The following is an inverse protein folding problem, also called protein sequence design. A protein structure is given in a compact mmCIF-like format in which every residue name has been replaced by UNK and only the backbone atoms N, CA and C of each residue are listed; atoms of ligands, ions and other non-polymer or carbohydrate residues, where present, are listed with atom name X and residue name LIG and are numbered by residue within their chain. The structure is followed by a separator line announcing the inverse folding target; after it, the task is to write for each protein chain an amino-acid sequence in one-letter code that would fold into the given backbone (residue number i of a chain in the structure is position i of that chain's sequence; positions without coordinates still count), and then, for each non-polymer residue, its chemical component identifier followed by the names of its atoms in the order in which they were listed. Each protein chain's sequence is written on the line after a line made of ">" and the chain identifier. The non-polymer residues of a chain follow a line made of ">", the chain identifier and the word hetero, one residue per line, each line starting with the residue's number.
data_IF_433434503035
#
_entry.id   IF_433434503035
#
_cell.length_a   1.000
_cell.length_b   1.000
_cell.length_c   1.000
_cell.angle_alpha   90.00
_cell.angle_beta   90.00
_cell.angle_gamma   90.00
#
_symmetry.space_group_name_H-M   'P 1'
#
loop_
_entity.id
_entity.type
_entity.pdbx_description
1 polymer ?
#
# COMPACT_ATOMS: atom_id res chain seq x y z
N UNK A 1 7.13 79.11 55.38
CA UNK A 1 8.18 78.69 54.00
C UNK A 1 8.95 77.76 54.96
N UNK A 2 8.59 75.90 54.65
CA UNK A 2 8.98 75.31 54.22
C UNK A 2 7.88 73.75 54.03
N UNK A 3 7.88 73.60 52.82
CA UNK A 3 6.80 72.55 51.88
C UNK A 3 6.99 71.12 52.67
N UNK A 4 6.09 69.94 52.99
CA UNK A 4 6.20 69.07 53.46
C UNK A 4 6.85 68.21 52.62
N UNK A 5 7.52 67.17 52.83
CA UNK A 5 8.53 65.91 52.41
C UNK A 5 6.89 65.13 51.09
N UNK A 6 7.28 64.16 50.08
CA UNK A 6 6.23 63.82 49.43
C UNK A 6 6.59 62.43 49.91
N UNK A 7 5.42 61.49 50.36
CA UNK A 7 5.71 60.16 50.42
C UNK A 7 5.37 59.46 49.33
N UNK A 8 6.84 58.65 49.02
CA UNK A 8 7.08 57.44 48.20
C UNK A 8 6.04 56.47 48.32
N UNK A 9 5.58 56.59 47.13
CA UNK A 9 4.70 55.22 46.75
C UNK A 9 5.31 54.06 46.32
N UNK A 10 5.23 52.83 47.17
CA UNK A 10 5.46 51.54 47.54
C UNK A 10 5.18 50.72 45.88
N UNK A 11 6.17 50.40 44.91
CA UNK A 11 6.05 50.01 44.12
C UNK A 11 5.65 48.72 44.29
N UNK A 12 4.51 47.70 44.26
CA UNK A 12 3.76 46.82 44.22
C UNK A 12 4.61 46.05 42.54
N UNK A 13 5.47 44.95 42.52
CA UNK A 13 5.55 44.05 41.64
C UNK A 13 4.46 43.59 41.18
N UNK A 14 4.24 43.25 40.20
CA UNK A 14 3.23 42.21 39.27
C UNK A 14 3.87 40.89 39.35
N UNK A 15 2.72 40.32 40.07
CA UNK A 15 3.05 38.67 40.21
C UNK A 15 2.76 37.93 38.49
N UNK A 16 3.30 37.25 38.28
CA UNK A 16 3.55 36.86 36.60
C UNK A 16 1.93 36.46 36.91
N UNK A 17 1.27 36.28 35.77
CA UNK A 17 0.23 35.45 35.50
C UNK A 17 0.55 34.02 35.23
N UNK A 18 0.33 33.12 35.66
CA UNK A 18 0.34 31.60 34.83
C UNK A 18 -0.48 31.29 33.65
N UNK A 19 0.37 31.02 32.11
CA UNK A 19 0.18 30.73 31.34
C UNK A 19 -1.07 29.85 31.02
N UNK A 20 -2.59 30.56 31.28
CA UNK A 20 -3.23 29.46 30.83
C UNK A 20 -3.38 28.45 29.99
N UNK A 21 -2.98 27.38 30.19
CA UNK A 21 -2.46 26.14 29.31
C UNK A 21 -4.13 26.02 28.27
N UNK A 22 -3.88 26.69 27.16
CA UNK A 22 -5.04 26.04 26.58
C UNK A 22 -4.95 24.58 25.69
N UNK A 23 -5.49 23.73 26.60
CA UNK A 23 -5.35 22.26 25.92
C UNK A 23 -5.97 22.34 23.99
N UNK A 24 -5.16 21.64 23.56
CA UNK A 24 -5.33 21.49 22.05
C UNK A 24 -6.41 21.28 21.91
N UNK A 25 -7.41 21.38 21.34
CA UNK A 25 -8.82 21.03 21.29
C UNK A 25 -8.75 20.32 20.02
N UNK A 26 -8.46 18.79 20.19
CA UNK A 26 -8.31 17.58 19.22
C UNK A 26 -9.65 17.88 17.72
N UNK A 27 -9.33 18.98 16.88
CA UNK A 27 -9.94 18.59 15.51
C UNK A 27 -10.01 17.59 15.25
N UNK A 28 -11.64 16.64 15.98
CA UNK A 28 -11.87 15.68 15.53
C UNK A 28 -11.58 15.32 13.67
N UNK A 29 -11.31 14.49 13.13
CA UNK A 29 -10.53 14.26 11.65
C UNK A 29 -12.05 14.81 10.69
N UNK A 30 -12.60 15.37 10.39
CA UNK A 30 -13.71 15.58 9.53
C UNK A 30 -13.49 15.07 8.12
N UNK A 31 -14.47 13.76 8.17
CA UNK A 31 -14.51 12.73 7.02
C UNK A 31 -15.61 13.35 6.61
N UNK A 32 -15.92 13.26 5.15
CA UNK A 32 -16.96 13.87 4.71
C UNK A 32 -17.90 12.42 4.57
N UNK A 33 -19.29 12.37 4.93
CA UNK A 33 -20.19 11.14 4.71
C UNK A 33 -19.95 10.31 3.85
N UNK A 34 -19.95 9.22 3.70
CA UNK A 34 -19.14 8.00 2.85
C UNK A 34 -18.00 7.81 2.16
N UNK A 35 -16.95 8.35 3.18
CA UNK A 35 -15.30 7.59 3.39
C UNK A 35 -15.08 6.97 4.44
N UNK A 36 -14.10 6.44 3.52
CA UNK A 36 -13.31 4.96 4.19
C UNK A 36 -13.11 5.55 5.56
N UNK A 37 -14.21 5.45 6.72
CA UNK A 37 -13.89 5.56 8.13
C UNK A 37 -13.23 5.06 9.01
N UNK A 38 -13.40 3.39 8.83
CA UNK A 38 -12.67 2.90 9.60
C UNK A 38 -11.55 1.87 8.34
N UNK A 39 -10.45 2.22 8.95
CA UNK A 39 -8.93 1.61 8.43
C UNK A 39 -8.39 0.44 9.12
N UNK A 40 -9.43 -0.19 9.98
CA UNK A 40 -8.87 -0.88 10.93
C UNK A 40 -8.18 -2.16 10.02
N UNK A 41 -6.90 -2.32 10.13
CA UNK A 41 -5.84 -3.71 9.68
C UNK A 41 -6.53 -4.80 9.86
N UNK A 42 -7.01 -5.43 8.79
CA UNK A 42 -7.50 -6.92 9.38
C UNK A 42 -6.31 -8.12 8.90
N UNK A 43 -5.41 -8.86 9.37
CA UNK A 43 -4.40 -9.57 9.35
C UNK A 43 -5.56 -10.72 9.36
N UNK A 44 -5.50 -11.56 8.13
CA UNK A 44 -5.65 -12.74 8.05
C UNK A 44 -4.66 -13.74 7.58
N UNK A 45 -4.71 -15.21 7.83
CA UNK A 45 -4.03 -15.75 6.97
C UNK A 45 -4.45 -16.07 5.41
N UNK A 46 -3.56 -16.33 4.67
CA UNK A 46 -3.70 -16.44 3.43
C UNK A 46 -5.13 -17.42 2.96
N UNK A 47 -5.09 -18.76 3.41
CA UNK A 47 -6.58 -19.44 3.80
C UNK A 47 -7.42 -19.23 4.00
N UNK A 48 -7.72 -17.98 5.09
CA UNK A 48 -8.71 -17.36 4.79
C UNK A 48 -8.84 -15.75 4.13
N UNK A 49 -7.72 -15.34 3.12
CA UNK A 49 -7.98 -14.25 2.63
C UNK A 49 -8.86 -14.17 1.27
N UNK A 50 -9.37 -14.78 0.87
CA UNK A 50 -10.04 -15.50 -0.47
C UNK A 50 -9.75 -15.78 -1.44
N UNK A 51 -9.66 -15.76 -2.49
CA UNK A 51 -9.44 -16.23 -4.20
C UNK A 51 -7.86 -15.56 -3.97
N UNK A 52 -7.07 -15.69 -4.76
CA UNK A 52 -5.81 -15.14 -4.91
C UNK A 52 -6.34 -13.59 -5.51
N UNK A 53 -5.69 -12.05 -4.72
CA UNK A 53 -6.18 -11.34 -5.05
C UNK A 53 -7.61 -10.41 -5.55
N UNK A 54 -8.80 -11.67 -3.78
CA UNK A 54 -9.85 -10.78 -4.12
C UNK A 54 -10.08 -10.31 -2.67
N UNK A 55 -10.29 -9.45 -2.20
CA UNK A 55 -11.23 -8.93 -0.88
C UNK A 55 -11.60 -9.82 -0.30
N UNK A 56 -11.60 -9.71 1.08
CA UNK A 56 -12.05 -10.27 2.16
C UNK A 56 -13.17 -9.13 2.40
N UNK A 57 -14.63 -9.58 2.27
CA UNK A 57 -15.43 -8.63 2.94
C UNK A 57 -16.03 -8.63 4.41
N UNK A 58 -15.97 -7.64 5.32
CA UNK A 58 -17.30 -7.35 6.24
C UNK A 58 -18.17 -6.57 5.64
N UNK A 59 -19.41 -7.30 5.42
CA UNK A 59 -20.36 -6.95 4.51
C UNK A 59 -21.26 -5.95 5.72
N UNK A 60 -21.17 -6.32 7.12
CA UNK A 60 -21.77 -5.15 8.20
C UNK A 60 -21.25 -4.12 8.07
N UNK A 61 -19.67 -3.42 8.09
CA UNK A 61 -19.34 -2.49 7.67
C UNK A 61 -18.48 -2.21 6.58
N UNK A 62 -19.37 -2.65 5.29
CA UNK A 62 -19.55 -1.84 4.01
C UNK A 62 -17.63 -1.79 3.61
N UNK A 63 -16.83 -2.97 3.93
CA UNK A 63 -15.24 -2.62 4.21
C UNK A 63 -15.05 -4.33 3.48
N UNK A 64 -13.71 -4.26 2.76
CA UNK A 64 -12.89 -5.27 1.64
C UNK A 64 -11.27 -5.13 2.77
N UNK A 65 -10.75 -6.14 2.75
CA UNK A 65 -9.40 -6.06 2.89
C UNK A 65 -8.60 -7.45 2.22
N UNK A 66 -7.12 -7.21 2.10
CA UNK A 66 -6.53 -8.04 2.00
C UNK A 66 -5.25 -8.05 2.41
N UNK A 67 -4.95 -9.43 2.17
CA UNK A 67 -3.91 -9.52 2.62
C UNK A 67 -2.80 -10.99 2.29
N UNK A 68 -1.39 -10.11 1.68
CA UNK A 68 -1.21 -11.83 1.15
C UNK A 68 0.74 -11.40 1.73
N UNK A 69 1.33 -12.54 1.56
CA UNK A 69 2.74 -12.66 1.75
C UNK A 69 3.12 -13.37 3.57
N UNK A 70 4.04 -13.48 4.35
CA UNK A 70 4.46 -14.52 5.43
C UNK A 70 3.68 -13.37 6.40
N UNK A 71 3.73 -13.60 7.12
CA UNK A 71 2.96 -12.94 8.73
C UNK A 71 4.63 -13.45 9.37
N UNK A 72 5.20 -14.39 9.45
CA UNK A 72 6.29 -14.93 10.29
C UNK A 72 7.30 -14.09 9.90
N UNK A 73 8.13 -13.61 11.22
CA UNK A 73 9.82 -13.07 11.18
C UNK A 73 10.30 -13.13 12.35
N UNK A 74 11.51 -13.36 12.56
CA UNK A 74 12.42 -13.01 13.64
C UNK A 74 12.81 -11.88 14.45
N UNK A 75 12.99 -11.97 15.56
CA UNK A 75 13.69 -11.18 16.27
C UNK A 75 14.84 -11.38 16.56
N UNK A 76 15.60 -10.26 16.95
CA UNK A 76 17.28 -10.67 17.25
C UNK A 76 18.05 -11.47 18.26
N UNK A 77 16.63 -12.33 18.49
CA UNK A 77 17.14 -13.60 19.89
C UNK A 77 17.21 -15.13 18.97
N UNK A 78 16.23 -14.88 17.43
CA UNK A 78 16.15 -15.99 16.47
C UNK A 78 14.67 -16.54 16.97
N UNK A 79 13.42 -15.97 18.11
CA UNK A 79 12.64 -16.07 17.93
C UNK A 79 12.07 -15.86 16.82
N UNK A 80 10.77 -16.88 16.75
CA UNK A 80 9.59 -16.36 15.36
C UNK A 80 8.52 -15.48 15.99
N UNK A 81 8.26 -14.67 15.69
CA UNK A 81 7.05 -13.52 15.71
C UNK A 81 6.09 -13.49 14.38
N UNK A 82 5.04 -13.22 15.03
CA UNK A 82 3.55 -13.19 14.03
C UNK A 82 3.21 -11.94 14.19
N UNK A 83 2.83 -11.75 13.01
CA UNK A 83 3.13 -10.10 12.62
C UNK A 83 1.12 -9.92 13.53
N UNK A 84 0.58 -10.93 13.53
CA UNK A 84 -0.75 -10.34 14.11
C UNK A 84 -0.95 -10.19 15.13
N UNK A 85 0.05 -10.54 16.06
CA UNK A 85 0.54 -10.29 17.83
C UNK A 85 1.52 -9.54 17.52
N UNK A 86 1.96 -9.13 16.98
CA UNK A 86 3.11 -7.77 17.46
C UNK A 86 2.21 -6.56 16.79
N UNK A 87 1.53 -6.42 15.97
CA UNK A 87 0.91 -5.57 15.26
C UNK A 87 -0.68 -5.06 16.51
N UNK A 88 0.05 -4.30 17.11
CA UNK A 88 -0.69 -3.87 18.37
C UNK A 88 -2.12 -3.43 18.15
N UNK A 89 -1.57 -1.78 17.73
CA UNK A 89 -2.56 -1.00 16.98
C UNK A 89 -3.21 -1.08 15.68
N UNK A 90 -4.01 -1.98 15.39
CA UNK A 90 -4.86 -2.25 14.39
C UNK A 90 -5.46 -0.90 13.75
N UNK A 91 -5.92 0.24 14.45
CA UNK A 91 -6.60 1.05 14.17
C UNK A 91 -5.34 2.66 13.53
N UNK A 92 -4.28 2.21 13.72
CA UNK A 92 -3.34 3.36 13.44
C UNK A 92 -3.37 4.16 11.97
N UNK A 93 -4.10 3.56 11.14
CA UNK A 93 -3.79 4.02 9.57
C UNK A 93 -4.86 4.84 9.67
N UNK A 94 -5.85 5.29 10.62
CA UNK A 94 -6.97 6.41 11.02
C UNK A 94 -6.54 7.75 11.58
N UNK A 95 -5.32 7.47 12.39
CA UNK A 95 -4.55 8.47 13.19
C UNK A 95 -3.29 9.18 11.84
N UNK A 96 -3.82 9.29 10.20
CA UNK A 96 -2.97 9.58 9.61
C UNK A 96 -3.69 10.31 8.44
N UNK A 97 -3.16 11.19 8.18
CA UNK A 97 -3.76 11.99 6.62
C UNK A 97 -4.28 11.18 5.64
N UNK A 98 -5.32 11.55 5.20
CA UNK A 98 -5.97 10.87 3.50
C UNK A 98 -4.87 11.55 2.36
N UNK A 99 -3.75 11.34 2.43
CA UNK A 99 -2.83 11.70 1.12
C UNK A 99 -2.72 10.71 0.21
N UNK A 100 -3.34 10.60 -1.32
CA UNK A 100 -2.50 9.51 -1.68
C UNK A 100 -1.53 9.51 -2.72
N UNK A 101 -0.59 10.74 -2.16
CA UNK A 101 0.70 11.23 -2.57
C UNK A 101 1.86 11.00 -1.69
N UNK A 102 1.50 10.81 -0.37
CA UNK A 102 2.25 10.94 0.98
C UNK A 102 2.34 9.26 1.66
N UNK A 103 3.50 8.24 1.48
CA UNK A 103 3.78 7.41 2.34
C UNK A 103 4.13 7.87 3.78
N UNK A 104 3.03 6.88 4.34
CA UNK A 104 3.30 6.80 6.18
C UNK A 104 4.00 6.12 5.93
N UNK A 105 5.27 5.89 7.30
CA UNK A 105 5.71 4.25 7.94
C UNK A 105 5.73 4.48 9.51
N UNK A 106 5.39 3.07 9.48
CA UNK A 106 5.06 2.57 11.13
C UNK A 106 6.62 2.10 11.29
N UNK A 107 7.12 1.77 12.65
CA UNK A 107 8.01 1.33 13.14
C UNK A 107 7.33 0.29 14.27
N UNK A 108 7.46 -0.96 14.31
CA UNK A 108 6.70 -1.92 14.84
C UNK A 108 8.07 -2.39 15.03
N UNK A 109 7.74 -2.48 17.10
CA UNK A 109 8.77 -2.60 17.98
C UNK A 109 8.56 -3.92 19.24
N UNK A 110 8.82 -4.58 19.55
CA UNK A 110 8.73 -5.47 20.16
C UNK A 110 8.38 -4.94 21.89
N UNK A 111 8.13 -5.52 22.72
CA UNK A 111 7.97 -5.09 24.09
C UNK A 111 8.98 -4.60 25.00
N UNK A 112 10.33 -4.92 24.28
CA UNK A 112 11.98 -4.22 24.89
C UNK A 112 12.02 -2.96 24.17
N UNK A 113 11.31 -2.77 23.45
CA UNK A 113 11.73 -1.47 22.52
C UNK A 113 12.33 -2.14 21.28
N UNK A 114 12.94 -3.26 20.77
CA UNK A 114 13.28 -3.72 19.82
C UNK A 114 12.82 -3.18 18.34
N UNK A 115 13.05 -2.67 17.34
CA UNK A 115 12.81 -2.62 15.79
C UNK A 115 12.67 -4.10 15.51
N UNK A 116 11.44 -4.31 15.05
CA UNK A 116 10.70 -5.94 14.43
C UNK A 116 10.81 -5.59 12.97
N UNK A 117 10.30 -4.48 12.40
CA UNK A 117 10.39 -4.06 10.95
C UNK A 117 9.33 -2.66 10.63
N UNK A 118 8.85 -2.44 9.63
CA UNK A 118 8.28 -1.50 9.00
C UNK A 118 7.40 -1.53 8.42
N UNK A 119 6.19 -0.93 8.88
CA UNK A 119 4.92 -0.73 7.91
C UNK A 119 4.68 0.37 7.56
N UNK A 120 4.78 0.23 5.91
CA UNK A 120 4.82 1.62 4.91
C UNK A 120 3.35 1.54 4.81
N UNK A 121 2.72 2.64 4.55
CA UNK A 121 1.19 2.65 3.66
C UNK A 121 0.90 4.10 3.47
N UNK A 122 -0.08 3.93 2.42
CA UNK A 122 -0.84 5.02 1.75
C UNK A 122 -2.40 5.00 2.02
N UNK A 123 -2.92 6.46 2.46
CA UNK A 123 -4.35 6.32 2.39
C UNK A 123 -4.63 7.36 1.70
N UNK A 124 -5.64 6.62 0.70
CA UNK A 124 -6.37 7.19 -0.03
C UNK A 124 -7.69 7.18 0.49
N UNK A 125 -9.09 8.26 -0.03
CA UNK A 125 -10.27 8.40 0.70
C UNK A 125 -11.15 7.50 0.73
N UNK A 126 -11.22 6.39 -0.09
CA UNK A 126 -11.74 5.20 -0.02
C UNK A 126 -11.04 3.76 -0.08
N UNK A 127 -9.92 4.14 0.21
CA UNK A 127 -8.74 3.09 0.59
C UNK A 127 -7.31 3.27 0.95
N UNK A 128 -7.22 2.15 1.66
CA UNK A 128 -5.35 2.44 2.33
C UNK A 128 -4.71 1.00 1.68
N UNK A 129 -3.17 1.17 0.95
CA UNK A 129 -2.39 0.29 1.00
C UNK A 129 -1.34 0.46 1.41
N UNK A 130 -1.04 -1.01 1.79
CA UNK A 130 0.42 -0.77 2.45
C UNK A 130 1.14 -2.08 2.47
N UNK A 131 2.46 -2.35 3.16
CA UNK A 131 3.47 -3.39 3.22
C UNK A 131 4.15 -2.87 4.12
N UNK A 132 4.27 -4.70 5.02
CA UNK A 132 5.16 -4.88 5.58
C UNK A 132 6.70 -5.32 5.48
N UNK A 133 7.50 -4.93 5.81
CA UNK A 133 9.27 -5.71 5.97
C UNK A 133 9.41 -5.58 7.77
N UNK A 134 9.87 -6.77 7.62
CA UNK A 134 10.50 -7.40 8.92
C UNK A 134 12.17 -6.71 8.99
N UNK A 135 12.90 -6.15 9.78
CA UNK A 135 14.22 -6.43 10.07
C UNK A 135 14.85 -7.85 9.79
N UNK A 136 14.18 -8.49 10.26
CA UNK A 136 14.82 -10.03 10.29
C UNK A 136 14.01 -11.08 9.46
N UNK A 137 14.25 -11.26 8.32
CA UNK A 137 13.20 -12.68 7.87
C UNK A 137 12.91 -14.11 8.89
N UNK A 138 11.90 -14.59 9.14
CA UNK A 138 11.84 -16.12 9.03
C UNK A 138 12.50 -17.07 8.49
N UNK A 139 13.16 -17.81 9.42
CA UNK A 139 14.06 -18.89 8.38
C UNK A 139 13.21 -19.91 7.87
N UNK A 140 13.50 -20.82 6.63
CA UNK A 140 12.60 -21.69 5.97
C UNK A 140 12.09 -22.66 6.56
N UNK A 141 10.81 -22.37 6.77
CA UNK A 141 10.31 -23.97 7.40
C UNK A 141 10.61 -24.76 6.61
N UNK A 142 11.00 -25.62 7.38
CA UNK A 142 11.43 -27.33 6.85
C UNK A 142 12.76 -27.28 6.02
N UNK A 143 13.63 -26.51 5.79
CA UNK A 143 14.48 -27.18 4.97
C UNK A 143 14.34 -27.32 3.71
N UNK A 144 13.42 -27.23 3.10
CA UNK A 144 12.82 -27.17 1.79
C UNK A 144 13.78 -26.82 0.72
N UNK A 145 14.64 -27.31 0.04
CA UNK A 145 15.68 -26.72 -0.96
C UNK A 145 14.73 -26.11 -2.28
N UNK A 146 13.56 -26.88 -2.24
CA UNK A 146 12.98 -26.18 -3.37
C UNK A 146 12.46 -24.64 -3.39
N UNK A 147 12.05 -24.83 -2.15
CA UNK A 147 11.56 -23.29 -1.76
C UNK A 147 12.38 -22.36 -0.61
N UNK A 148 13.60 -21.65 -0.58
CA UNK A 148 14.41 -21.11 0.37
C UNK A 148 14.06 -19.44 0.51
N UNK A 149 13.40 -19.25 -0.66
CA UNK A 149 13.13 -17.84 -0.67
C UNK A 149 12.05 -17.29 -0.19
N UNK A 150 10.88 -17.97 0.40
CA UNK A 150 9.53 -17.79 0.87
C UNK A 150 9.76 -17.25 2.07
N UNK A 151 10.58 -16.46 2.78
CA UNK A 151 10.41 -15.62 3.98
C UNK A 151 11.35 -14.78 3.64
N UNK A 152 11.38 -14.11 2.52
CA UNK A 152 11.96 -13.02 2.39
C UNK A 152 10.50 -12.33 1.21
N UNK A 153 9.43 -12.76 0.99
CA UNK A 153 8.38 -12.08 0.57
C UNK A 153 8.23 -10.92 1.74
N UNK A 154 7.49 -9.91 1.17
CA UNK A 154 7.04 -8.64 2.05
C UNK A 154 5.46 -8.93 1.85
N UNK A 155 4.61 -8.70 3.51
CA UNK A 155 3.48 -8.80 3.78
C UNK A 155 2.63 -7.29 2.61
N UNK A 156 1.98 -7.98 1.73
CA UNK A 156 1.13 -6.52 1.09
C UNK A 156 -0.03 -6.76 1.62
N UNK A 157 -0.75 -5.54 1.58
CA UNK A 157 -1.69 -5.48 2.19
C UNK A 157 -2.96 -4.26 1.61
N UNK A 158 -3.71 -4.58 1.98
CA UNK A 158 -4.95 -3.47 1.04
C UNK A 158 -6.22 -3.32 2.32
N UNK A 159 -7.24 -2.06 2.33
CA UNK A 159 -8.38 -1.94 2.68
C UNK A 159 -8.86 -1.04 2.05
N UNK A 160 -10.55 -1.31 1.67
CA UNK A 160 -11.07 -0.31 1.42
C UNK A 160 -11.98 -0.50 1.37
N UNK A 161 -13.40 0.35 0.84
CA UNK A 161 -14.51 0.87 0.57
C UNK A 161 -15.03 -0.25 -0.48
N UNK A 162 -15.72 -1.11 -0.71
CA UNK A 162 -15.60 -1.68 -2.08
C UNK A 162 -16.41 -1.28 -3.11
N UNK A 163 -15.88 -1.25 -4.40
CA UNK A 163 -17.10 -0.41 -5.50
C UNK A 163 -18.33 -1.95 -5.98
N UNK A 164 -19.23 -2.27 -5.47
CA UNK A 164 -20.19 -3.14 -6.22
C UNK A 164 -20.55 -2.87 -7.98
N UNK A 165 -20.72 -4.56 -8.13
CA UNK A 165 -21.61 -4.08 -9.76
C UNK A 165 -21.98 -3.17 -10.00
N UNK A 166 -23.44 -2.95 -9.19
CA UNK A 166 -24.61 -2.12 -9.54
C UNK A 166 -23.86 -0.56 -9.32
N UNK A 167 -23.20 -0.04 -8.26
CA UNK A 167 -22.14 0.90 -8.57
C UNK A 167 -21.30 1.21 -10.02
N UNK A 168 -20.64 -0.18 -10.05
CA UNK A 168 -19.72 -0.06 -11.43
C UNK A 168 -21.02 0.26 -12.93
N UNK A 169 -21.69 -0.52 -12.69
CA UNK A 169 -22.82 -0.62 -13.93
C UNK A 169 -23.49 0.96 -13.71
N UNK A 170 -24.00 1.80 -12.68
CA UNK A 170 -23.93 3.07 -12.98
C UNK A 170 -23.83 3.98 -13.55
N UNK A 171 -21.78 3.61 -13.50
CA UNK A 171 -20.81 4.19 -14.20
C UNK A 171 -21.24 4.61 -16.18
N UNK A 172 -21.63 3.26 -16.25
CA UNK A 172 -21.28 2.88 -18.02
C UNK A 172 -22.47 3.30 -18.12
N UNK A 173 -23.55 3.72 -17.54
CA UNK A 173 -24.82 4.69 -18.10
C UNK A 173 -24.62 6.29 -17.73
N UNK A 174 -23.65 6.91 -17.03
CA UNK A 174 -23.34 8.21 -16.67
C UNK A 174 -22.28 9.14 -17.99
N UNK A 175 -21.81 8.01 -18.33
CA UNK A 175 -20.88 8.41 -19.14
C UNK A 175 -20.80 8.46 -20.87
N UNK A 176 -21.01 9.83 -20.98
CA UNK A 176 -21.10 10.07 -22.50
C UNK A 176 -20.13 11.05 -23.18
N UNK A 177 -19.10 10.08 -23.23
CA UNK A 177 -17.81 10.16 -23.85
C UNK A 177 -16.86 9.17 -23.89
N UNK A 178 -16.85 8.32 -24.66
CA UNK A 178 -16.04 7.05 -25.17
C UNK A 178 -16.02 5.91 -23.81
N UNK A 179 -16.55 6.62 -23.11
CA UNK A 179 -16.52 5.43 -21.65
C UNK A 179 -14.91 5.29 -21.14
N UNK A 180 -14.21 5.83 -21.07
CA UNK A 180 -12.41 5.61 -20.70
C UNK A 180 -12.37 6.58 -19.34
N UNK A 181 -12.51 6.44 -18.48
CA UNK A 181 -11.74 6.78 -16.74
C UNK A 181 -10.13 6.73 -16.87
N UNK A 182 -9.33 7.46 -16.18
CA UNK A 182 -8.32 7.97 -16.09
C UNK A 182 -8.29 7.72 -14.77
N UNK A 183 -6.89 6.53 -14.47
CA UNK A 183 -6.72 7.14 -12.74
C UNK A 183 -4.67 6.93 -12.87
N UNK A 184 -4.74 7.26 -11.69
CA UNK A 184 -3.42 7.81 -11.80
C UNK A 184 -3.23 7.68 -9.96
N UNK A 185 -1.77 7.62 -9.33
CA UNK A 185 -1.36 6.96 -8.41
C UNK A 185 0.23 6.31 -8.46
N UNK A 186 0.11 5.76 -6.91
CA UNK A 186 1.86 5.11 -6.52
C UNK A 186 1.60 4.20 -6.20
N UNK A 187 2.80 3.14 -6.64
CA UNK A 187 3.59 1.65 -6.45
C UNK A 187 4.23 2.05 -5.01
N UNK A 188 3.73 0.81 -4.35
CA UNK A 188 4.78 1.14 -3.05
C UNK A 188 5.51 -0.27 -2.89
N UNK A 189 6.66 -0.02 -2.79
CA UNK A 189 7.05 -1.71 -2.78
C UNK A 189 8.84 -1.36 -2.01
N UNK A 190 9.63 -2.18 -2.21
CA UNK A 190 11.18 -1.99 -1.55
C UNK A 190 12.09 -2.20 -2.65
N UNK A 191 13.36 -1.28 -2.61
CA UNK A 191 14.46 -0.81 -3.24
C UNK A 191 15.27 -1.92 -3.63
N UNK A 192 14.74 -2.75 -5.28
CA UNK A 192 15.77 -3.65 -5.38
C UNK A 192 14.74 -5.21 -4.82
N UNK A 193 14.38 -5.02 -4.30
CA UNK A 193 12.73 -6.62 -4.43
C UNK A 193 13.87 -7.43 -2.92
N UNK A 194 13.17 -8.64 -2.84
CA UNK A 194 13.62 -9.41 -1.64
C UNK A 194 14.83 -10.26 -2.34
N UNK A 195 15.22 -10.30 -3.86
CA UNK A 195 16.35 -10.89 -4.44
C UNK A 195 17.59 -10.73 -4.26
N UNK A 196 17.71 -9.34 -3.70
CA UNK A 196 19.05 -8.43 -2.93
C UNK A 196 18.88 -8.73 -2.01
N UNK A 197 18.58 -9.90 -0.89
CA UNK A 197 18.61 -9.39 0.06
C UNK A 197 17.10 -8.75 0.86
N UNK A 198 17.10 -8.64 2.83
CA UNK A 198 15.82 -8.62 3.35
C UNK A 198 16.19 -7.00 2.88
N UNK A 199 14.54 -6.33 2.14
CA UNK A 199 14.39 -4.95 1.47
C UNK A 199 14.38 -4.40 3.15
N UNK A 200 14.81 -3.65 3.34
CA UNK A 200 14.94 -2.71 4.39
C UNK A 200 14.53 -1.18 3.65
N UNK A 201 14.89 -0.48 2.89
CA UNK A 201 14.83 0.26 1.73
C UNK A 201 13.32 0.49 1.15
N UNK A 202 12.12 1.54 1.74
CA UNK A 202 11.26 1.16 0.67
C UNK A 202 11.17 1.85 -0.45
N UNK A 203 10.19 1.93 -1.33
CA UNK A 203 10.34 2.87 -2.66
C UNK A 203 8.81 3.29 -2.56
N UNK A 204 8.47 4.52 -3.19
CA UNK A 204 7.14 5.15 -4.20
C UNK A 204 7.53 4.80 -5.54
N UNK A 205 6.67 4.21 -6.36
CA UNK A 205 6.91 4.76 -7.90
C UNK A 205 5.43 4.95 -8.30
N UNK A 206 5.27 4.79 -9.65
CA UNK A 206 4.24 5.48 -10.41
C UNK A 206 3.45 4.64 -11.21
N UNK A 207 1.85 4.28 -10.98
CA UNK A 207 0.92 3.73 -11.79
C UNK A 207 0.15 4.54 -12.44
N UNK A 208 -0.17 4.34 -13.84
CA UNK A 208 -1.46 5.19 -14.44
C UNK A 208 -2.48 3.64 -14.96
N UNK A 209 -3.48 3.79 -15.00
CA UNK A 209 -4.83 2.85 -15.63
C UNK A 209 -5.83 3.71 -16.40
N UNK A 210 -6.09 3.11 -17.30
CA UNK A 210 -7.25 3.50 -18.54
C UNK A 210 -7.88 2.39 -18.26
N UNK A 211 -9.38 2.60 -17.85
CA UNK A 211 -10.75 2.10 -17.54
C UNK A 211 -11.50 2.34 -18.88
N UNK A 212 -11.34 0.71 -19.59
CA UNK A 212 -13.06 1.23 -20.36
C UNK A 212 -14.15 0.80 -19.79
N UNK A 213 -14.93 1.96 -19.47
CA UNK A 213 -16.08 0.93 -18.41
C UNK A 213 -17.23 0.46 -19.64
N UNK A 214 -16.99 0.57 -20.82
CA UNK A 214 -17.88 0.07 -22.09
C UNK A 214 -17.61 -1.43 -22.48
N UNK A 215 -16.07 -1.45 -22.50
CA UNK A 215 -15.79 -2.65 -22.72
C UNK A 215 -15.55 -3.43 -21.31
N UNK A 216 -15.66 -3.31 -20.27
CA UNK A 216 -15.32 -3.48 -18.92
C UNK A 216 -13.34 -4.18 -18.87
N UNK A 217 -12.93 -3.43 -19.01
CA UNK A 217 -11.37 -3.41 -19.93
C UNK A 217 -10.57 -2.23 -18.84
N UNK A 218 -9.16 -3.05 -18.27
CA UNK A 218 -8.55 -1.31 -17.95
C UNK A 218 -6.83 -2.34 -17.98
N UNK A 219 -6.25 -1.31 -18.39
CA UNK A 219 -4.82 -1.12 -18.95
C UNK A 219 -4.14 -0.20 -18.01
N UNK A 220 -2.74 -0.31 -18.34
CA UNK A 220 -1.87 0.98 -17.73
C UNK A 220 -0.44 0.31 -17.69
N UNK A 221 0.10 1.39 -17.03
CA UNK A 221 1.72 1.18 -17.13
C UNK A 221 2.18 1.77 -15.45
N UNK A 222 3.45 0.94 -15.10
CA UNK A 222 4.10 1.41 -14.07
C UNK A 222 5.40 2.10 -14.18
N UNK A 223 6.08 2.89 -13.81
CA UNK A 223 6.86 3.66 -13.80
C UNK A 223 7.49 4.21 -12.52
N UNK A 224 8.62 5.15 -12.89
CA UNK A 224 9.74 5.66 -11.39
C UNK A 224 9.81 4.49 -11.03
N UNK A 225 10.44 3.15 -11.38
CA UNK A 225 10.32 1.73 -10.54
C UNK A 225 11.84 1.94 -9.71
N UNK A 226 11.72 1.27 -8.90
CA UNK A 226 12.98 0.65 -7.93
C UNK A 226 12.81 -0.49 -7.26
N UNK A 227 11.92 -1.25 -8.35
CA UNK A 227 11.65 -2.86 -8.13
C UNK A 227 13.04 -3.37 -8.71
N UNK A 228 12.98 -4.86 -8.73
CA UNK A 228 13.59 -5.94 -9.20
C UNK A 228 13.03 -6.93 -10.03
N UNK A 229 11.70 -6.73 -10.07
CA UNK A 229 10.71 -7.91 -11.43
C UNK A 229 11.75 -8.17 -12.67
N UNK A 230 12.32 -7.57 -13.45
CA UNK A 230 12.57 -7.42 -14.00
C UNK A 230 14.19 -8.42 -14.35
N UNK A 231 15.16 -7.88 -13.59
CA UNK A 231 16.46 -8.31 -13.07
C UNK A 231 16.65 -9.95 -12.82
N UNK A 232 15.62 -10.16 -11.73
CA UNK A 232 15.29 -11.69 -11.12
C UNK A 232 14.05 -12.37 -12.18
N UNK A 233 13.82 -11.87 -13.07
CA UNK A 233 13.09 -12.81 -13.98
C UNK A 233 13.89 -13.90 -14.96
N UNK A 234 13.37 -15.15 -15.16
CA UNK A 234 13.89 -16.27 -15.09
C UNK A 234 14.69 -15.89 -17.15
N UNK A 235 13.66 -14.80 -17.55
CA UNK A 235 14.07 -14.94 -18.79
C UNK A 235 15.58 -13.84 -18.88
N UNK A 236 15.99 -12.96 -17.86
CA UNK A 236 16.95 -12.29 -17.99
C UNK A 236 18.03 -12.74 -16.90
N UNK A 237 17.76 -14.24 -16.30
CA UNK A 237 18.61 -14.38 -15.55
C UNK A 237 19.96 -15.83 -15.97
N UNK A 238 20.93 -15.51 -15.78
CA UNK A 238 21.76 -17.53 -16.26
C UNK A 238 21.37 -18.53 -15.85
N UNK A 239 21.85 -19.49 -16.12
CA UNK A 239 21.71 -20.95 -15.86
C UNK A 239 21.91 -21.06 -13.87
N UNK A 240 22.55 -20.57 -13.64
CA UNK A 240 22.81 -19.97 -11.79
C UNK A 240 21.83 -18.90 -11.29
N UNK A 241 21.10 -18.82 -11.75
CA UNK A 241 19.78 -17.49 -11.42
C UNK A 241 20.48 -16.21 -11.34
N UNK A 242 21.76 -16.02 -12.01
CA UNK A 242 22.37 -14.75 -11.63
C UNK A 242 21.74 -13.52 -12.56
N UNK A 243 21.72 -12.70 -12.44
CA UNK A 243 20.61 -11.28 -13.22
C UNK A 243 21.79 -10.95 -14.35
N UNK A 244 21.37 -11.26 -15.59
CA UNK A 244 22.24 -10.62 -17.31
C UNK A 244 22.30 -9.07 -17.27
N UNK A 245 23.19 -8.94 -17.99
CA UNK A 245 23.25 -7.41 -18.12
C UNK A 245 22.46 -6.76 -18.85
N UNK A 246 21.36 -7.45 -19.40
CA UNK A 246 20.37 -7.17 -20.23
C UNK A 246 19.08 -6.65 -18.83
N UNK A 247 18.99 -7.45 -18.03
CA UNK A 247 18.07 -7.63 -16.95
C UNK A 247 18.17 -6.71 -15.96
N UNK A 248 19.40 -6.07 -15.95
CA UNK A 248 20.13 -5.01 -15.33
C UNK A 248 19.89 -4.13 -15.79
N UNK A 249 19.61 -3.83 -16.94
CA UNK A 249 19.36 -2.72 -17.89
C UNK A 249 18.24 -1.94 -17.94
N UNK A 250 17.31 -3.43 -18.10
CA UNK A 250 15.64 -3.26 -17.76
C UNK A 250 15.09 -3.00 -16.43
N UNK A 251 15.81 -3.29 -15.45
CA UNK A 251 15.46 -2.66 -14.00
C UNK A 251 15.89 -1.47 -13.49
N UNK A 252 16.40 -0.56 -14.38
CA UNK A 252 16.43 1.07 -14.08
C UNK A 252 15.00 1.45 -13.84
N UNK A 253 15.05 2.59 -13.01
CA UNK A 253 13.57 3.38 -13.01
C UNK A 253 13.46 4.07 -14.26
N UNK A 254 14.23 4.45 -15.18
CA UNK A 254 13.55 5.07 -16.56
C UNK A 254 12.41 4.04 -17.53
N UNK A 255 12.99 2.50 -17.21
CA UNK A 255 12.42 1.67 -17.59
C UNK A 255 11.07 1.20 -17.14
N UNK A 256 9.73 1.56 -18.00
CA UNK A 256 8.61 1.45 -17.71
C UNK A 256 8.24 -0.11 -18.04
N UNK A 257 7.28 -0.19 -17.07
CA UNK A 257 6.53 -1.89 -17.44
C UNK A 257 4.87 -1.35 -17.93
N UNK A 258 4.20 -2.70 -18.49
CA UNK A 258 3.29 -2.21 -19.26
C UNK A 258 2.34 -3.08 -18.42
N UNK A 259 1.32 -2.30 -17.98
CA UNK A 259 0.23 -3.41 -17.20
C UNK A 259 -1.12 -3.62 -18.41
N UNK A 260 -0.53 -4.96 -19.03
CA UNK A 260 -1.63 -5.34 -20.58
C UNK A 260 -3.03 -5.33 -20.19
N UNK A 261 -3.75 -5.31 -21.13
CA UNK A 261 -4.94 -5.19 -20.70
C UNK A 261 -5.39 -6.61 -20.18
N UNK A 262 -6.40 -6.03 -19.34
CA UNK A 262 -7.15 -7.18 -18.60
C UNK A 262 -8.80 -7.22 -18.57
N UNK A 263 -9.50 -7.87 -18.03
CA UNK A 263 -11.35 -8.15 -18.28
C UNK A 263 -11.30 -7.47 -16.42
N UNK A 264 -12.10 -6.99 -16.51
CA UNK A 264 -12.74 -6.62 -14.97
C UNK A 264 -14.04 -7.19 -15.08
N UNK A 265 -14.39 -7.73 -14.13
CA UNK A 265 -15.25 -9.58 -13.19
C UNK A 265 -15.88 -8.49 -12.00
N UNK A 266 -17.10 -9.01 -11.92
CA UNK A 266 -17.83 -9.00 -10.63
C UNK A 266 -16.79 -10.50 -9.99
N UNK A 267 -16.13 -10.20 -8.66
CA UNK A 267 -15.84 -11.17 -7.83
C UNK A 267 -16.80 -11.66 -6.89
N UNK A 268 -16.68 -13.00 -6.59
CA UNK A 268 -17.58 -13.64 -5.50
C UNK A 268 -18.53 -12.76 -5.02
N UNK A 269 -17.94 -12.11 -4.37
CA UNK A 269 -19.02 -11.32 -3.40
C UNK A 269 -19.67 -10.11 -3.97
N UNK A 270 -19.74 -9.79 -5.09
CA UNK A 270 -20.27 -9.12 -6.51
C UNK A 270 -19.41 -7.71 -6.11
N UNK A 271 -18.22 -7.48 -6.10
CA UNK A 271 -17.14 -6.59 -5.84
C UNK A 271 -16.66 -6.47 -7.34
N UNK A 272 -16.47 -4.89 -7.75
CA UNK A 272 -15.49 -5.11 -9.05
C UNK A 272 -14.19 -5.40 -8.61
N UNK A 273 -13.74 -5.87 -9.72
CA UNK A 273 -12.10 -6.13 -9.66
C UNK A 273 -11.57 -6.64 -11.07
N UNK A 274 -10.71 -6.91 -10.96
CA UNK A 274 -10.13 -7.29 -12.14
C UNK A 274 -8.54 -8.21 -11.92
N UNK A 275 -8.51 -9.47 -12.60
CA UNK A 275 -7.41 -10.25 -12.42
C UNK A 275 -6.83 -11.01 -13.49
N UNK A 276 -5.76 -11.19 -13.65
CA UNK A 276 -4.88 -11.94 -14.49
C UNK A 276 -3.95 -11.12 -15.50
N UNK A 277 -3.88 -9.88 -15.00
CA UNK A 277 -3.49 -8.56 -16.32
C UNK A 277 -2.45 -9.26 -16.26
N UNK A 278 -1.37 -8.75 -17.34
CA UNK A 278 0.00 -9.34 -17.40
C UNK A 278 0.82 -7.91 -17.61
N UNK A 279 1.93 -8.20 -16.67
CA UNK A 279 3.03 -7.21 -16.50
C UNK A 279 3.81 -7.31 -17.92
N UNK A 280 4.14 -6.58 -18.53
CA UNK A 280 4.71 -7.12 -19.77
C UNK A 280 5.75 -5.70 -19.72
N UNK A 281 7.27 -5.79 -20.79
CA UNK A 281 8.18 -5.59 -20.79
C UNK A 281 8.20 -5.28 -22.52
N UNK A 282 8.95 -3.77 -23.09
CA UNK A 282 9.21 -3.95 -24.49
C UNK A 282 10.45 -4.50 -24.70
N UNK A 283 10.75 -5.46 -25.58
CA UNK A 283 11.68 -6.29 -25.74
C UNK A 283 12.12 -6.24 -27.19
N UNK A 284 12.98 -5.95 -27.88
CA UNK A 284 13.43 -6.31 -29.48
C UNK A 284 11.87 -5.80 -30.24
N UNK A 285 11.18 -4.43 -29.56
CA UNK A 285 10.12 -4.64 -30.28
C UNK A 285 8.94 -5.45 -30.07
N UNK A 286 9.14 -6.08 -29.26
CA UNK A 286 7.75 -7.30 -29.00
C UNK A 286 7.81 -7.02 -27.15
N UNK A 287 6.25 -7.33 -27.24
CA UNK A 287 6.29 -7.44 -25.49
C UNK A 287 6.03 -8.18 -25.13
N UNK A 288 7.28 -8.79 -24.06
CA UNK A 288 7.37 -9.72 -23.09
C UNK A 288 6.62 -9.50 -21.93
N UNK A 289 6.00 -11.00 -21.19
CA UNK A 289 5.74 -10.93 -19.95
C UNK A 289 6.10 -10.97 -18.76
N UNK A 290 6.52 -10.28 -17.95
CA UNK A 290 7.44 -10.28 -16.57
C UNK A 290 6.68 -10.65 -15.48
N UNK A 291 5.60 -10.55 -15.32
CA UNK A 291 4.99 -10.62 -14.04
C UNK A 291 3.11 -10.45 -14.73
N UNK A 292 2.25 -10.74 -13.55
CA UNK A 292 0.96 -10.81 -13.39
C UNK A 292 0.31 -9.35 -12.27
N UNK A 293 -0.60 -8.70 -12.60
CA UNK A 293 -1.38 -7.67 -11.28
C UNK A 293 -2.68 -8.23 -11.85
N UNK A 294 -3.01 -7.09 -10.40
CA UNK A 294 -4.40 -7.58 -10.08
C UNK A 294 -4.93 -6.87 -9.22
N UNK A 295 -6.21 -6.44 -9.16
CA UNK A 295 -6.81 -5.17 -7.88
C UNK A 295 -8.35 -5.07 -8.31
N UNK A 296 -8.86 -4.38 -7.31
CA UNK A 296 -10.34 -4.08 -6.98
C UNK A 296 -10.36 -2.21 -6.83
N UNK A 297 -11.78 -2.23 -7.23
CA UNK A 297 -11.91 -0.85 -7.30
C UNK A 297 -12.92 -0.53 -5.69
N UNK A 298 -12.30 0.84 -5.73
CA UNK A 298 -12.95 1.37 -4.38
C UNK A 298 -13.63 2.15 -4.58
N UNK A 299 -14.72 2.63 -3.71
CA UNK A 299 -15.82 4.05 -3.54
C UNK A 299 -17.20 3.64 -4.13
N UNK A 300 -17.72 4.62 -3.84
CA UNK A 300 -19.72 4.35 -4.33
C UNK A 300 -18.98 4.81 -6.28
N UNK A 301 -18.39 5.67 -6.56
CA UNK A 301 -18.29 5.61 -8.03
C UNK A 301 -17.22 5.47 -8.64
N UNK A 302 -16.58 4.38 -8.23
CA UNK A 302 -14.96 3.75 -8.46
C UNK A 302 -14.13 4.72 -8.49
N UNK A 303 -14.24 5.02 -7.62
CA UNK A 303 -13.25 6.83 -7.08
C UNK A 303 -11.72 6.03 -6.95
N UNK A 304 -11.14 4.89 -7.09
CA UNK A 304 -9.86 4.70 -6.28
C UNK A 304 -9.55 3.00 -7.11
N UNK A 305 -8.76 2.45 -7.25
CA UNK A 305 -8.09 1.12 -7.89
C UNK A 305 -7.21 1.24 -6.51
N UNK A 306 -7.32 0.10 -6.20
CA UNK A 306 -6.09 -0.76 -5.30
C UNK A 306 -5.85 -1.85 -5.48
N UNK A 307 -4.56 -2.39 -5.28
CA UNK A 307 -4.38 -3.85 -5.62
C UNK A 307 -2.85 -4.35 -5.61
N UNK A 308 -2.56 -5.03 -6.40
CA UNK A 308 -1.16 -5.65 -6.18
C UNK A 308 -0.39 -5.55 -7.94
N UNK A 309 0.57 -5.80 -8.09
CA UNK A 309 1.49 -5.96 -9.37
C UNK A 309 2.99 -7.13 -8.58
N UNK A 310 3.08 -7.86 -9.34
CA UNK A 310 3.69 -9.42 -8.94
C UNK A 310 2.87 -10.14 -8.07
N UNK A 311 3.82 -11.02 -7.56
CA UNK A 311 3.72 -12.34 -6.68
C UNK A 311 4.68 -12.88 -5.96
N UNK A 312 4.25 -13.85 -4.69
CA UNK A 312 5.49 -14.33 -4.17
C UNK A 312 6.16 -13.12 -3.63
N UNK A 313 7.94 -13.47 -3.47
CA UNK A 313 8.72 -12.45 -3.15
C UNK A 313 8.94 -10.74 -3.66
N UNK A 314 8.39 -11.07 -4.74
CA UNK A 314 8.48 -9.90 -5.34
C UNK A 314 7.10 -8.80 -5.22
N UNK A 315 6.64 -8.91 -4.51
CA UNK A 315 5.15 -8.25 -4.27
C UNK A 315 5.25 -6.64 -4.33
N UNK A 316 4.29 -5.79 -4.74
CA UNK A 316 4.36 -4.34 -4.95
C UNK A 316 2.90 -4.31 -5.02
N UNK A 317 2.35 -3.00 -3.55
CA UNK A 317 1.16 -2.79 -3.38
C UNK A 317 1.04 -1.93 -4.38
N UNK A 318 -0.21 -1.14 -4.78
CA UNK A 318 -0.37 -0.23 -5.83
C UNK A 318 -1.95 0.45 -5.38
N UNK A 319 -2.10 2.13 -5.33
CA UNK A 319 -3.20 2.82 -5.61
C UNK A 319 -3.14 3.93 -6.42
N UNK A 320 -4.56 3.82 -7.15
CA UNK A 320 -4.83 5.11 -7.99
C UNK A 320 -6.36 5.64 -7.50
N UNK A 321 -5.93 7.00 -7.90
CA UNK A 321 -7.56 7.98 -7.89
C UNK A 321 -7.92 8.16 -9.04
N UNK A 322 -8.96 8.13 -9.30
CA UNK A 322 -9.99 8.71 -10.46
C UNK A 322 -9.22 10.14 -10.97
N UNK A 323 -8.95 10.31 -11.95
CA UNK A 323 -9.20 11.48 -12.56
C UNK A 323 -10.41 12.71 -12.89
N UNK A 324 -10.09 13.59 -13.14
CA UNK A 324 -11.43 14.58 -13.31
C UNK A 324 -11.04 15.01 -14.49
#
# INVERSE_FOLDING_TARGET
>A
SEEPKPEEPKSEEPKPEEPKSEEPKSEEPRFKAGTLEDRTLTIVVSSQGGERYEAVLETDKNRGFYMSGPMDFRDSKGNILDLRNEFKDKTVMNNYDVDPNKVQELVITSENGEELGKFRFINQTYSSYGTFSPELTAPAAGGDPAHPFKNHENLGTYILQPTTETQFDQLAQASTADGIITYSGHTLGYKGGPKGGTPTEGYMGDVSFQVSIASKTISGEMSARQDSFVRHNWRFTDDDNNPTAEGIAFDQPNVKLILSEANIVANNNNTMGFKNGEVRLLHNGQQVRINDYAGTFAGPEANEIVGQIGSGEERIMFGATKQE
#
